data_IF_815883856468
#
_entry.id   IF_815883856468
#
_cell.length_a   1.000
_cell.length_b   1.000
_cell.length_c   1.000
_cell.angle_alpha   90.00
_cell.angle_beta   90.00
_cell.angle_gamma   90.00
#
_symmetry.space_group_name_H-M   'P 1'
#
loop_
_entity.id
_entity.type
_entity.pdbx_description
1 polymer ?
#
# COMPACT_ATOMS: atom_id res chain seq x y z
N UNK A 1 -15.62 9.27 12.29
CA UNK A 1 -15.72 7.99 11.40
C UNK A 1 -14.35 7.99 11.09
N UNK A 2 -13.78 6.81 11.17
CA UNK A 2 -12.27 6.92 10.56
C UNK A 2 -12.75 5.68 9.19
N UNK A 3 -11.81 6.23 8.52
CA UNK A 3 -11.31 5.55 7.14
C UNK A 3 -10.22 4.65 7.26
N UNK A 4 -10.42 3.30 6.34
CA UNK A 4 -9.08 2.22 6.64
C UNK A 4 -9.08 1.66 5.39
N UNK A 5 -7.72 1.86 4.55
CA UNK A 5 -7.75 1.16 3.14
C UNK A 5 -6.65 -0.18 3.81
N UNK A 6 -7.49 -1.29 2.79
CA UNK A 6 -6.76 -2.50 3.45
C UNK A 6 -6.20 -3.18 1.39
N UNK A 7 -5.22 -3.11 1.34
CA UNK A 7 -4.69 -3.68 0.48
C UNK A 7 -3.16 -4.40 0.60
N UNK A 8 -2.62 -4.64 -0.38
CA UNK A 8 -1.54 -5.82 -0.62
C UNK A 8 -1.36 -6.40 -2.15
N UNK A 9 -0.47 -7.78 -1.86
CA UNK A 9 0.14 -8.39 -3.27
C UNK A 9 0.11 -7.42 -4.41
N UNK A 10 0.91 -6.58 -4.05
CA UNK A 10 2.09 -6.11 -5.03
C UNK A 10 2.53 -6.05 -5.89
N UNK A 11 3.40 -7.13 -5.41
CA UNK A 11 4.71 -8.15 -6.38
C UNK A 11 5.67 -7.39 -7.36
N UNK A 12 5.64 -6.05 -7.30
CA UNK A 12 6.32 -5.20 -7.41
C UNK A 12 7.75 -4.99 -7.38
N UNK A 13 8.55 -5.06 -8.78
CA UNK A 13 8.08 -5.19 -9.46
C UNK A 13 8.34 -6.56 -10.34
N UNK A 14 7.86 -7.91 -9.89
CA UNK A 14 8.38 -8.84 -10.49
C UNK A 14 6.63 -9.28 -11.13
N UNK A 15 5.66 -8.78 -10.54
CA UNK A 15 4.41 -9.43 -11.55
C UNK A 15 3.80 -8.19 -11.94
N UNK A 16 4.34 -6.87 -11.54
CA UNK A 16 3.47 -5.95 -12.00
C UNK A 16 4.65 -4.39 -11.77
N UNK A 17 4.57 -3.85 -12.75
CA UNK A 17 5.56 -2.32 -12.68
C UNK A 17 4.59 -1.38 -12.03
N UNK A 18 3.74 -1.38 -11.52
CA UNK A 18 3.37 -0.16 -11.10
C UNK A 18 1.74 -0.69 -10.68
N UNK A 19 0.82 -0.02 -9.98
CA UNK A 19 -0.62 0.30 -8.99
C UNK A 19 -1.01 0.53 -10.45
N UNK A 20 -2.19 0.28 -11.18
CA UNK A 20 -3.17 0.88 -12.12
C UNK A 20 -3.72 2.37 -12.12
N UNK A 21 -3.40 3.37 -12.64
CA UNK A 21 -3.63 4.68 -12.83
C UNK A 21 -4.74 4.96 -12.07
N UNK A 22 -5.93 4.18 -12.48
CA UNK A 22 -7.25 4.63 -11.60
C UNK A 22 -7.40 4.43 -10.38
N UNK A 23 -6.24 3.80 -10.18
CA UNK A 23 -6.45 3.34 -8.46
C UNK A 23 -5.59 4.29 -7.72
N UNK A 24 -4.20 4.37 -8.02
CA UNK A 24 -3.43 5.67 -7.97
C UNK A 24 -4.20 6.94 -7.93
N UNK A 25 -4.78 7.65 -8.66
CA UNK A 25 -5.70 8.74 -7.68
C UNK A 25 -6.84 8.50 -7.13
N UNK A 26 -7.24 7.57 -6.49
CA UNK A 26 -7.58 7.60 -4.95
C UNK A 26 -7.01 7.41 -3.93
N UNK A 27 -5.64 6.91 -4.48
CA UNK A 27 -4.94 6.78 -2.67
C UNK A 27 -4.01 7.90 -2.81
N UNK A 28 -4.59 8.80 -2.28
CA UNK A 28 -4.27 10.11 -2.36
C UNK A 28 -4.18 10.23 -0.46
N UNK A 29 -2.63 11.02 -0.13
CA UNK A 29 -2.47 11.38 1.34
C UNK A 29 -3.42 11.97 2.27
N UNK A 30 -3.83 11.61 3.20
CA UNK A 30 -4.58 12.37 4.34
C UNK A 30 -6.13 11.96 4.29
N UNK A 31 -6.32 11.30 3.32
CA UNK A 31 -8.16 10.53 3.41
C UNK A 31 -7.79 9.45 4.26
N UNK A 32 -7.24 8.78 4.44
CA UNK A 32 -7.10 7.39 5.32
C UNK A 32 -6.30 8.03 6.45
N UNK A 33 -6.70 7.06 7.69
CA UNK A 33 -6.18 7.31 8.83
C UNK A 33 -5.26 5.86 9.00
N UNK A 34 -5.66 4.52 8.48
CA UNK A 34 -4.87 3.43 8.77
C UNK A 34 -4.78 2.50 7.49
N UNK A 35 -3.60 1.97 6.78
CA UNK A 35 -3.49 1.43 6.05
C UNK A 35 -3.67 0.15 6.74
N UNK A 36 -3.57 -1.12 6.28
CA UNK A 36 -3.27 -2.24 6.47
C UNK A 36 -3.03 -2.96 5.51
N UNK A 37 -1.89 -3.45 5.08
CA UNK A 37 -0.96 -4.25 4.18
C UNK A 37 -0.91 -5.69 4.22
N UNK A 38 -1.57 -6.48 3.23
CA UNK A 38 -1.57 -8.14 3.38
C UNK A 38 -0.04 -8.54 3.42
N UNK A 39 1.16 -7.89 2.77
CA UNK A 39 2.24 -8.04 2.50
C UNK A 39 2.45 -8.54 0.80
N UNK A 40 3.57 -8.97 0.56
CA UNK A 40 4.01 -9.25 -1.12
C UNK A 40 4.33 -7.76 -1.46
N UNK A 41 4.67 -6.56 -1.04
CA UNK A 41 4.98 -5.35 -1.43
C UNK A 41 6.80 -5.43 -2.36
N UNK A 42 7.68 -6.39 -2.31
CA UNK A 42 8.82 -6.77 -2.62
C UNK A 42 9.81 -5.56 -2.79
N UNK A 43 9.44 -4.34 -2.24
CA UNK A 43 10.73 -3.22 -2.13
C UNK A 43 9.87 -1.79 -1.27
N UNK A 44 11.26 -1.82 -0.65
CA UNK A 44 11.24 -0.47 0.32
C UNK A 44 10.07 0.70 -0.21
N UNK A 45 10.06 1.05 -1.59
CA UNK A 45 9.59 2.51 -2.50
C UNK A 45 8.27 1.70 -2.33
N UNK A 46 7.75 0.81 -2.25
CA UNK A 46 5.99 0.22 -2.50
C UNK A 46 5.73 0.32 -0.83
N UNK A 47 6.86 -0.01 0.44
CA UNK A 47 6.42 0.45 1.80
C UNK A 47 6.18 1.92 2.19
N UNK A 48 6.93 2.49 1.26
CA UNK A 48 7.57 4.30 1.76
C UNK A 48 6.59 4.77 1.27
N UNK A 49 6.09 4.78 -0.41
CA UNK A 49 4.51 4.85 -0.83
C UNK A 49 3.46 4.52 0.10
N UNK A 50 3.44 3.66 0.83
CA UNK A 50 1.98 3.37 1.80
C UNK A 50 2.13 3.99 3.01
N UNK A 51 3.14 4.26 3.25
CA UNK A 51 3.59 5.45 4.85
C UNK A 51 3.44 7.00 4.54
N UNK A 52 3.70 7.31 3.25
CA UNK A 52 3.13 8.42 2.50
C UNK A 52 1.30 8.73 2.22
N UNK A 53 0.50 7.82 2.47
CA UNK A 53 -0.65 7.76 2.68
C UNK A 53 -1.08 7.95 3.85
N UNK A 54 -0.95 7.32 4.94
CA UNK A 54 -1.71 7.09 6.19
C UNK A 54 -0.32 7.52 7.53
N UNK A 55 -0.73 7.89 8.48
CA UNK A 55 -0.07 7.90 9.89
C UNK A 55 0.18 6.68 10.42
N UNK A 56 -0.55 5.97 10.12
CA UNK A 56 -1.01 4.28 10.92
C UNK A 56 -0.55 3.45 9.64
N UNK A 57 0.35 2.88 9.82
CA UNK A 57 0.76 1.27 8.96
C UNK A 57 0.88 0.52 9.14
N UNK A 58 0.18 -0.57 9.24
CA UNK A 58 0.51 -1.92 9.34
C UNK A 58 0.69 -3.10 7.97
N UNK A 59 1.66 -3.64 8.19
CA UNK A 59 2.50 -4.31 6.98
C UNK A 59 2.77 -5.80 7.52
N UNK A 60 2.24 -6.87 7.06
CA UNK A 60 2.65 -7.91 7.35
C UNK A 60 3.42 -8.82 6.26
N UNK A 61 4.33 -8.91 7.13
CA UNK A 61 5.80 -9.72 6.47
C UNK A 61 5.55 -11.31 6.38
N UNK A 62 5.09 -11.27 4.89
CA UNK A 62 5.09 -12.80 4.10
C UNK A 62 6.27 -13.42 3.23
N UNK A 63 6.52 -14.52 3.64
CA UNK A 63 7.94 -15.20 3.20
C UNK A 63 7.46 -15.91 2.33
N UNK A 64 7.03 -16.17 0.86
CA UNK A 64 7.13 -17.29 -0.11
C UNK A 64 8.16 -17.31 -0.88
#
# INVERSE_FOLDING_TARGET
MQLVLIIGDFHIPHRSHNICAKFRKLLVPNKMQHVICTGNLCTKETLDYLRSLASDVHVVSIVF
#
